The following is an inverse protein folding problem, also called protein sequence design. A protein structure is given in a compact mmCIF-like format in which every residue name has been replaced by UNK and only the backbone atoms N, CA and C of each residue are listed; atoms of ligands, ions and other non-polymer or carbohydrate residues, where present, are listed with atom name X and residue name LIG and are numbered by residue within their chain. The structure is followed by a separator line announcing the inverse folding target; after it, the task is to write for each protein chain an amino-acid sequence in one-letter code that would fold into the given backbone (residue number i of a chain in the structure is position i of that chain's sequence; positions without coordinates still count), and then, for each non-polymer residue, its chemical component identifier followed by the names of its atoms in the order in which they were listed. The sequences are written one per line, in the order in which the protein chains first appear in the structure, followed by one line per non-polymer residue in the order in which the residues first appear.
data_IF_654981252170
#
_entry.id   IF_654981252170
#
_cell.length_a   1.000
_cell.length_b   1.000
_cell.length_c   1.000
_cell.angle_alpha   90.00
_cell.angle_beta   90.00
_cell.angle_gamma   90.00
#
_symmetry.space_group_name_H-M   'P 1'
#
loop_
_entity.id
_entity.type
_entity.pdbx_description
1 polymer ?
#
# COMPACT_ATOMS: atom_id res chain seq x y z
N UNK A 1 -16.35 -8.70 -3.62
CA UNK A 1 -15.84 -8.12 -4.80
C UNK A 1 -15.25 -6.97 -4.01
N UNK A 2 -15.32 -5.83 -3.05
CA UNK A 2 -15.09 -4.84 -2.31
C UNK A 2 -13.11 -5.38 -2.09
N UNK A 3 -12.71 -6.59 -1.99
CA UNK A 3 -11.02 -7.25 -1.69
C UNK A 3 -10.53 -7.09 -2.79
N UNK A 4 -11.40 -7.63 -4.47
CA UNK A 4 -10.96 -7.13 -5.61
C UNK A 4 -10.35 -5.60 -6.06
N UNK A 5 -11.20 -4.82 -5.72
CA UNK A 5 -11.28 -3.29 -5.80
C UNK A 5 -9.76 -2.67 -5.52
N UNK A 6 -9.87 -3.17 -4.19
CA UNK A 6 -8.57 -2.92 -3.18
C UNK A 6 -7.26 -3.82 -3.63
N UNK A 7 -7.61 -5.24 -4.18
CA UNK A 7 -6.10 -5.79 -4.85
C UNK A 7 -6.01 -5.03 -5.85
N UNK A 8 -6.17 -4.00 -6.81
CA UNK A 8 -6.23 -3.52 -7.98
C UNK A 8 -5.61 -2.19 -7.67
N UNK A 9 -5.85 -1.76 -6.40
CA UNK A 9 -5.26 -0.55 -6.29
C UNK A 9 -3.98 -0.76 -5.66
N UNK A 10 -3.98 -1.79 -4.88
CA UNK A 10 -2.70 -2.00 -4.70
C UNK A 10 -2.00 -2.40 -5.29
N UNK A 11 -1.76 -3.21 -6.31
CA UNK A 11 -1.18 -3.38 -7.82
C UNK A 11 -0.67 -2.73 -8.72
N UNK A 12 -1.59 -1.57 -8.34
CA UNK A 12 -1.03 0.04 -8.91
C UNK A 12 -0.45 0.54 -8.71
N UNK A 13 -0.45 0.67 -7.11
CA UNK A 13 0.60 1.18 -6.09
C UNK A 13 2.01 0.77 -6.37
N UNK A 14 2.31 -0.78 -6.48
CA UNK A 14 3.19 -1.71 -6.90
C UNK A 14 4.03 -1.40 -8.27
N UNK A 15 3.17 -1.47 -8.95
CA UNK A 15 3.38 -1.08 -10.35
C UNK A 15 4.12 0.50 -10.65
N UNK A 16 3.34 1.84 -9.88
CA UNK A 16 4.13 2.77 -9.29
C UNK A 16 5.89 2.82 -8.92
N UNK A 17 5.60 1.68 -7.63
CA UNK A 17 6.91 1.81 -7.08
C UNK A 17 7.92 1.36 -8.05
N UNK A 18 7.91 0.22 -8.76
CA UNK A 18 8.55 -0.45 -10.01
C UNK A 18 9.44 0.56 -10.76
N UNK A 19 7.97 1.57 -11.18
CA UNK A 19 8.20 1.79 -12.17
C UNK A 19 9.16 3.29 -12.14
N UNK A 20 9.22 3.71 -10.62
CA UNK A 20 10.21 5.13 -10.27
C UNK A 20 11.20 3.80 -10.01
N UNK A 21 11.47 2.69 -9.09
CA UNK A 21 12.92 2.23 -8.96
C UNK A 21 13.60 2.02 -10.29
N UNK A 22 12.94 1.87 -11.38
CA UNK A 22 13.64 1.45 -12.31
C UNK A 22 14.38 2.33 -13.34
N UNK A 23 13.42 3.64 -13.15
CA UNK A 23 13.54 5.05 -13.38
C UNK A 23 12.57 5.59 -14.54
N UNK A 24 11.51 5.05 -14.89
CA UNK A 24 10.88 5.31 -15.77
C UNK A 24 9.93 7.01 -15.08
N UNK A 25 10.18 7.21 -13.88
CA UNK A 25 9.78 8.18 -13.17
C UNK A 25 10.63 9.50 -13.03
N UNK A 26 10.58 10.81 -12.78
CA UNK A 26 11.46 12.01 -12.34
C UNK A 26 12.55 12.04 -12.89
N UNK A 27 12.11 11.85 -14.58
CA UNK A 27 13.48 12.07 -15.44
C UNK A 27 14.41 10.98 -15.31
N UNK A 28 14.14 9.90 -14.52
CA UNK A 28 15.31 8.66 -13.97
C UNK A 28 15.88 9.11 -12.75
N UNK A 29 15.83 9.93 -11.95
CA UNK A 29 16.25 10.48 -10.78
C UNK A 29 15.25 9.75 -9.67
N UNK A 30 13.95 8.59 -9.78
CA UNK A 30 13.71 7.90 -9.19
C UNK A 30 14.44 6.45 -8.78
N UNK A 31 15.14 5.99 -9.43
CA UNK A 31 16.31 4.80 -10.04
C UNK A 31 16.62 4.78 -8.47
N UNK A 32 16.61 3.27 -8.09
CA UNK A 32 16.96 2.87 -6.80
C UNK A 32 18.28 3.16 -6.26
N UNK A 33 19.37 3.12 -7.35
CA UNK A 33 20.94 3.15 -7.07
C UNK A 33 20.97 4.98 -7.16
N UNK A 34 20.06 5.95 -7.62
CA UNK A 34 20.20 7.15 -7.35
C UNK A 34 19.71 7.84 -6.49
N UNK A 35 18.36 7.17 -5.49
CA UNK A 35 17.71 7.91 -4.29
C UNK A 35 18.16 8.00 -3.25
N UNK A 36 18.08 8.41 -2.07
CA UNK A 36 18.43 8.56 -0.66
C UNK A 36 18.42 7.32 -0.15
N UNK A 37 19.18 6.97 1.06
CA UNK A 37 18.96 5.50 1.52
C UNK A 37 17.66 5.15 2.57
N UNK A 38 16.77 6.04 3.01
CA UNK A 38 15.34 5.74 3.48
C UNK A 38 14.27 5.95 2.22
N UNK A 39 14.35 6.82 1.12
CA UNK A 39 13.80 6.70 0.40
C UNK A 39 13.72 4.70 -0.87
N UNK A 40 14.89 4.42 -0.91
CA UNK A 40 15.39 3.17 -1.29
C UNK A 40 14.76 2.23 -0.14
N UNK A 41 14.64 2.59 0.79
CA UNK A 41 14.15 1.22 1.84
C UNK A 41 12.64 1.23 1.90
N UNK A 42 12.20 2.22 1.57
CA UNK A 42 10.62 1.95 1.94
C UNK A 42 10.17 1.65 0.51
N UNK A 43 10.94 2.74 -0.55
CA UNK A 43 10.40 2.67 -1.61
C UNK A 43 10.67 0.51 -2.31
N UNK A 44 12.01 -0.07 -1.81
CA UNK A 44 12.05 -1.24 -2.02
C UNK A 44 10.97 -2.40 -1.18
N UNK A 45 10.64 -2.10 0.50
CA UNK A 45 9.27 -2.78 1.12
C UNK A 45 8.01 -2.76 0.38
N UNK A 46 7.90 -1.26 0.27
CA UNK A 46 6.45 -1.16 -0.78
C UNK A 46 6.44 -1.92 -1.82
N UNK A 47 7.32 -1.92 -2.75
CA UNK A 47 7.56 -3.28 -3.65
C UNK A 47 7.46 -4.36 -3.76
N UNK A 48 7.84 -5.01 -2.32
CA UNK A 48 7.21 -6.21 -2.44
C UNK A 48 6.00 -6.56 -1.39
N UNK A 49 5.46 -5.81 -1.16
CA UNK A 49 4.57 -5.54 -0.01
C UNK A 49 3.51 -5.65 -0.78
N UNK A 50 3.12 -4.30 -1.67
CA UNK A 50 1.79 -4.40 -2.69
C UNK A 50 1.49 -5.10 -3.23
N UNK A 51 2.49 -6.03 -4.42
CA UNK A 51 2.00 -6.84 -5.19
C UNK A 51 1.76 -8.13 -4.58
N UNK A 52 2.48 -8.94 -3.17
CA UNK A 52 1.63 -9.77 -2.42
C UNK A 52 0.77 -9.72 -2.07
N UNK A 53 0.62 -8.39 -1.16
CA UNK A 53 -0.87 -7.86 -0.38
C UNK A 53 -2.35 -8.19 -1.42
N UNK A 54 -2.09 -7.60 -2.45
CA UNK A 54 -3.02 -7.46 -4.00
C UNK A 54 -3.18 -9.10 -4.26
N UNK A 55 -2.21 -9.95 -4.16
CA UNK A 55 -2.08 -11.06 -4.63
C UNK A 55 -3.09 -11.96 -3.88
N UNK A 56 -2.69 -11.42 -2.42
CA UNK A 56 -3.75 -12.09 -1.43
C UNK A 56 -5.19 -11.85 -0.98
N UNK A 57 -5.46 -10.92 -1.26
CA UNK A 57 -6.67 -9.97 -1.34
C UNK A 57 -7.60 -10.53 -2.51
N UNK A 58 -6.55 -10.72 -3.78
CA UNK A 58 -7.59 -10.92 -4.71
C UNK A 58 -7.94 -12.74 -4.71
N UNK A 59 -6.93 -13.38 -3.65
CA UNK A 59 -7.05 -15.05 -4.01
C UNK A 59 -8.43 -15.05 -2.89
N UNK A 60 -8.75 -14.15 -2.49
CA UNK A 60 -9.55 -14.20 -0.47
C UNK A 60 -8.48 -14.95 0.72
N UNK A 61 -6.92 -14.49 0.31
CA UNK A 61 -6.44 -15.51 1.10
C UNK A 61 -5.94 -14.49 2.66
N UNK A 62 -6.08 -15.38 4.11
CA UNK A 62 -5.53 -14.23 5.39
C UNK A 62 -4.98 -13.18 4.99
N UNK A 63 -3.97 -13.82 4.59
CA UNK A 63 -2.35 -12.63 4.69
C UNK A 63 -2.56 -11.58 3.63
N UNK A 64 -3.74 -11.31 3.33
CA UNK A 64 -3.17 -10.46 2.29
C UNK A 64 -3.70 -8.99 3.10
N UNK A 65 -4.92 -9.26 3.94
CA UNK A 65 -5.12 -8.13 4.89
C UNK A 65 -3.80 -7.87 5.63
N UNK A 66 -3.47 -8.10 6.18
CA UNK A 66 -2.07 -8.53 6.59
C UNK A 66 -0.98 -7.07 6.22
N UNK A 67 -0.19 -8.15 5.15
CA UNK A 67 0.87 -7.25 4.48
C UNK A 67 -0.30 -5.95 3.79
N UNK A 68 -1.36 -6.07 3.49
CA UNK A 68 -1.94 -4.45 3.46
C UNK A 68 -1.70 -3.42 3.85
N UNK A 69 -1.88 -3.87 5.59
CA UNK A 69 -2.28 -3.19 6.96
C UNK A 69 -0.58 -2.80 6.94
N UNK A 70 0.15 -3.59 6.52
CA UNK A 70 1.92 -3.00 7.26
C UNK A 70 2.25 -2.24 6.23
N UNK A 71 2.10 -2.35 5.02
CA UNK A 71 2.17 -1.42 3.66
C UNK A 71 1.63 -0.10 3.76
N UNK A 72 0.59 -0.54 4.13
CA UNK A 72 -0.20 1.05 4.35
C UNK A 72 0.46 1.72 5.49
N UNK A 73 0.72 0.54 6.79
CA UNK A 73 1.64 1.80 7.76
C UNK A 73 2.50 2.22 7.58
N UNK A 74 3.56 1.77 6.76
CA UNK A 74 4.82 2.24 5.82
C UNK A 74 4.57 3.31 5.66
N UNK A 75 3.93 3.33 4.22
CA UNK A 75 3.52 4.66 3.68
C UNK A 75 2.95 5.47 3.95
N UNK A 76 1.73 5.25 4.96
CA UNK A 76 1.38 6.45 5.90
C UNK A 76 2.59 7.36 6.69
N UNK A 77 3.18 6.27 7.50
CA UNK A 77 4.03 6.97 8.06
C UNK A 77 5.28 7.80 7.29
N UNK A 78 5.82 7.22 6.20
CA UNK A 78 6.68 8.31 5.20
C UNK A 78 6.31 9.61 4.82
N UNK A 79 4.64 9.39 4.07
CA UNK A 79 4.11 10.80 4.18
C UNK A 79 3.59 11.59 4.76
N UNK A 80 3.69 11.07 6.31
CA UNK A 80 2.93 12.11 7.29
C UNK A 80 3.89 12.38 8.46
N UNK A 81 4.70 11.69 8.41
CA UNK A 81 5.63 12.01 9.37
C UNK A 81 6.90 12.20 8.54
N UNK A 82 7.05 12.01 7.58
CA UNK A 82 8.69 12.01 7.13
C UNK A 82 8.04 12.97 5.75
N UNK A 83 7.13 14.01 5.80
CA UNK A 83 6.48 14.80 4.40
C UNK A 83 7.92 15.58 3.14
N UNK A 84 8.77 16.22 4.34
CA UNK A 84 10.29 16.78 3.70
C UNK A 84 11.52 15.61 2.82
N UNK A 85 10.91 14.31 3.08
CA UNK A 85 11.67 13.28 2.61
C UNK A 85 10.78 12.58 1.75
N UNK A 86 9.77 12.29 1.78
CA UNK A 86 8.85 11.70 0.55
C UNK A 86 7.50 11.92 0.16
N UNK A 87 7.54 13.36 -0.03
CA UNK A 87 6.66 14.29 -0.63
C UNK A 87 5.34 14.45 0.32
N UNK A 88 4.33 15.31 0.48
CA UNK A 88 3.20 15.41 1.17
C UNK A 88 2.32 14.34 0.13
N UNK A 89 1.58 13.35 0.58
CA UNK A 89 0.59 12.70 -0.05
C UNK A 89 -0.91 12.16 0.95
N UNK A 90 -1.51 13.29 1.48
CA UNK A 90 -2.39 13.29 2.33
C UNK A 90 -3.91 12.58 1.74
N UNK A 91 -3.69 12.56 0.48
CA UNK A 91 -4.99 11.78 -0.24
C UNK A 91 -5.10 10.69 -0.51
N UNK A 92 -3.53 10.19 -0.60
CA UNK A 92 -3.61 8.51 -0.38
C UNK A 92 -3.45 7.77 0.96
N UNK A 93 -2.83 8.46 2.09
CA UNK A 93 -3.12 8.05 3.61
C UNK A 93 -4.58 8.37 3.80
N UNK A 94 -5.14 9.11 3.35
CA UNK A 94 -6.41 9.00 3.55
C UNK A 94 -7.21 7.67 3.03
N UNK A 95 -7.01 7.72 1.71
CA UNK A 95 -7.67 6.44 0.88
C UNK A 95 -7.29 5.17 1.48
N UNK A 96 -5.63 4.69 2.12
CA UNK A 96 -5.93 3.71 3.29
C UNK A 96 -6.47 3.60 3.71
N UNK A 97 -6.54 4.48 5.03
CA UNK A 97 -7.27 4.65 6.30
C UNK A 97 -8.52 4.54 6.13
N UNK A 98 -9.70 4.86 5.16
CA UNK A 98 -10.91 4.66 4.65
C UNK A 98 -11.17 3.24 4.42
N UNK A 99 -10.14 2.74 3.14
CA UNK A 99 -10.18 1.36 2.97
C UNK A 99 -10.31 0.30 4.18
N UNK A 100 -9.34 0.75 4.80
CA UNK A 100 -9.03 -0.54 5.98
C UNK A 100 -10.30 -0.07 6.77
N UNK A 101 -10.75 0.91 7.37
CA UNK A 101 -12.04 1.50 7.81
C UNK A 101 -13.40 0.79 7.60
N UNK A 102 -13.52 0.59 6.04
CA UNK A 102 -14.70 -0.16 5.14
C UNK A 102 -14.20 -1.76 5.61
N UNK A 103 -13.36 -2.29 5.47
CA UNK A 103 -12.57 -3.56 5.73
C UNK A 103 -12.90 -4.07 7.34
N UNK A 104 -12.46 -3.24 7.75
CA UNK A 104 -12.63 -3.45 9.53
C UNK A 104 -14.35 -3.61 9.70
N UNK A 105 -14.92 -2.64 8.63
CA UNK A 105 -16.71 -2.56 9.57
C UNK A 105 -17.34 -3.60 9.14
N UNK A 106 -16.96 -3.80 7.81
CA UNK A 106 -17.73 -5.17 6.94
C UNK A 106 -17.22 -6.44 7.59
N UNK A 107 -15.83 -6.96 8.24
CA UNK A 107 -15.34 -7.90 8.82
C UNK A 107 -16.55 -7.86 10.04
N UNK A 108 -16.40 -6.76 11.23
CA UNK A 108 -17.28 -6.64 12.38
C UNK A 108 -18.70 -6.81 12.21
N UNK A 109 -19.20 -6.31 11.21
CA UNK A 109 -20.34 -6.82 10.77
C UNK A 109 -21.39 -8.07 10.62
N UNK A 110 -20.12 -8.84 9.79
CA UNK A 110 -20.24 -10.27 9.48
C UNK A 110 -19.78 -11.05 10.41
N UNK A 111 -18.86 -10.92 11.56
CA UNK A 111 -19.09 -11.52 12.33
C UNK A 111 -19.48 -11.67 13.86
N UNK A 112 -20.62 -10.37 13.59
CA UNK A 112 -21.56 -10.34 14.63
C UNK A 112 -22.99 -11.05 13.93
N UNK A 113 -23.32 -11.06 12.51
CA UNK A 113 -24.42 -11.79 11.91
C UNK A 113 -23.88 -13.49 11.56
N UNK A 114 -22.59 -13.70 11.80
CA UNK A 114 -22.45 -15.09 11.90
C UNK A 114 -22.53 -15.53 13.57
N UNK A 115 -22.51 -15.05 14.73
CA UNK A 115 -22.95 -15.47 15.47
C UNK A 115 -24.47 -15.32 16.14
N UNK A 116 -25.48 -15.54 15.56
CA UNK A 116 -26.63 -15.00 15.55
C UNK A 116 -27.37 -16.40 14.73
#
# INVERSE_FOLDING_TARGET
MFKRCVAVFLFVMALSSWAALIGLTEGGAGRFDLVHADVRLVEAVLAVLYPVAAAGLWFGVGWGFVLWVLGAAVQIVAHSAYPHIFGNAPGLSALHILLIGFYVSFWVYLAFIRRR
#
